data_IF_726542684722
#
_entry.id   IF_726542684722
#
_cell.length_a   1.000
_cell.length_b   1.000
_cell.length_c   1.000
_cell.angle_alpha   90.00
_cell.angle_beta   90.00
_cell.angle_gamma   90.00
#
_symmetry.space_group_name_H-M   'P 1'
#
loop_
_entity.id
_entity.type
_entity.pdbx_description
1 polymer ?
#
# COMPACT_ATOMS: atom_id res chain seq x y z
N UNK A 1 -4.95 9.13 -19.27
CA UNK A 1 -6.02 9.73 -19.41
C UNK A 1 -6.83 9.15 -21.38
N UNK A 2 -6.10 10.05 -22.07
CA UNK A 2 -6.09 9.73 -23.25
C UNK A 2 -6.44 8.14 -23.76
N UNK A 3 -5.82 7.54 -22.98
CA UNK A 3 -6.12 6.05 -23.33
C UNK A 3 -7.12 5.33 -23.12
N UNK A 4 -7.86 6.04 -22.05
CA UNK A 4 -9.35 5.67 -21.21
C UNK A 4 -10.36 6.25 -22.18
N UNK A 5 -9.89 7.49 -22.46
CA UNK A 5 -10.91 8.11 -23.59
C UNK A 5 -10.96 7.63 -24.96
N UNK A 6 -9.89 7.11 -25.25
CA UNK A 6 -9.77 6.25 -26.41
C UNK A 6 -10.92 5.36 -26.21
N UNK A 7 -10.63 4.16 -25.46
CA UNK A 7 -11.25 2.84 -25.18
C UNK A 7 -13.07 3.24 -24.82
N UNK A 8 -13.14 4.81 -23.97
CA UNK A 8 -14.42 5.29 -24.00
C UNK A 8 -15.54 5.50 -25.42
N UNK A 9 -14.67 6.14 -26.80
CA UNK A 9 -15.08 6.43 -27.85
C UNK A 9 -14.96 4.85 -28.58
N UNK A 10 -14.48 3.90 -28.52
CA UNK A 10 -14.56 2.45 -29.01
C UNK A 10 -15.91 1.72 -28.02
N UNK A 11 -16.33 2.36 -27.27
CA UNK A 11 -17.79 2.24 -26.57
C UNK A 11 -18.48 1.37 -25.44
N UNK A 12 -16.42 1.10 -25.19
CA UNK A 12 -16.37 0.57 -23.33
C UNK A 12 -17.10 1.45 -22.35
N UNK A 13 -16.72 0.72 -21.11
CA UNK A 13 -17.33 1.32 -20.28
C UNK A 13 -16.31 1.24 -19.29
N UNK A 14 -16.03 2.98 -18.98
CA UNK A 14 -15.21 3.13 -18.29
C UNK A 14 -15.16 3.43 -17.14
N UNK A 15 -14.52 3.27 -15.99
CA UNK A 15 -14.79 3.77 -14.03
C UNK A 15 -13.89 4.02 -13.72
N UNK A 16 -13.58 4.65 -12.82
CA UNK A 16 -12.35 5.42 -12.25
C UNK A 16 -13.18 5.89 -10.78
N UNK A 17 -12.19 5.25 -10.17
CA UNK A 17 -12.47 5.66 -8.30
C UNK A 17 -11.18 5.87 -7.36
N UNK A 18 -11.32 7.16 -7.23
CA UNK A 18 -10.18 7.94 -6.33
C UNK A 18 -10.22 7.73 -5.43
N UNK A 19 -9.11 8.07 -4.54
CA UNK A 19 -9.27 8.19 -2.74
C UNK A 19 -9.19 9.66 -2.49
N UNK A 20 -10.36 10.39 -2.04
CA UNK A 20 -10.68 11.53 -1.53
C UNK A 20 -9.40 12.78 -1.14
N UNK A 21 -8.71 12.26 -0.14
CA UNK A 21 -7.37 12.65 0.23
C UNK A 21 -6.61 12.49 -0.41
N UNK A 22 -6.01 10.90 -1.46
CA UNK A 22 -4.76 11.22 -1.50
C UNK A 22 -4.95 11.99 -3.46
N UNK A 23 -5.93 11.82 -3.77
CA UNK A 23 -6.25 12.96 -5.05
C UNK A 23 -6.27 14.36 -4.90
N UNK A 24 -6.73 14.82 -3.48
CA UNK A 24 -7.75 15.82 -3.46
C UNK A 24 -7.36 17.29 -4.32
N UNK A 25 -6.33 17.21 -4.50
CA UNK A 25 -5.81 18.29 -5.41
C UNK A 25 -6.20 18.34 -6.80
N UNK A 26 -6.28 16.99 -7.35
CA UNK A 26 -6.83 16.52 -9.10
C UNK A 26 -7.72 16.07 -9.13
N UNK A 27 -8.65 16.18 -7.73
CA UNK A 27 -10.07 15.49 -8.25
C UNK A 27 -10.61 16.29 -8.62
N UNK A 28 -10.94 17.88 -9.18
CA UNK A 28 -11.55 18.75 -9.92
C UNK A 28 -11.09 18.88 -10.97
N UNK A 29 -9.68 18.70 -11.71
CA UNK A 29 -9.24 18.74 -13.18
C UNK A 29 -9.79 16.73 -13.62
N UNK A 30 -9.49 15.96 -12.87
CA UNK A 30 -10.25 14.39 -13.31
C UNK A 30 -11.84 14.83 -13.67
N UNK A 31 -12.47 15.15 -12.49
CA UNK A 31 -13.79 15.30 -13.10
C UNK A 31 -13.85 16.05 -14.37
N UNK A 32 -13.24 16.65 -14.29
CA UNK A 32 -13.55 17.96 -16.05
C UNK A 32 -13.48 16.85 -17.37
N UNK A 33 -12.47 15.90 -16.91
CA UNK A 33 -11.44 15.20 -18.37
C UNK A 33 -12.34 14.09 -18.27
N UNK A 34 -12.76 13.19 -17.16
CA UNK A 34 -13.80 12.26 -16.94
C UNK A 34 -15.20 12.70 -17.98
N UNK A 35 -15.58 13.79 -17.51
CA UNK A 35 -16.87 14.37 -18.05
C UNK A 35 -17.38 14.57 -19.41
N UNK A 36 -15.84 15.21 -19.87
CA UNK A 36 -14.98 15.55 -21.66
C UNK A 36 -15.69 14.68 -22.00
N UNK A 37 -15.03 13.20 -21.59
CA UNK A 37 -14.99 12.04 -22.53
C UNK A 37 -16.44 11.16 -21.77
N UNK A 38 -17.11 11.14 -21.37
CA UNK A 38 -18.08 9.99 -21.08
C UNK A 38 -17.29 9.51 -19.71
N UNK A 39 -16.54 9.47 -19.19
CA UNK A 39 -15.94 8.38 -18.17
C UNK A 39 -16.84 8.54 -16.93
N UNK A 40 -17.05 7.46 -16.50
CA UNK A 40 -17.86 7.27 -15.27
C UNK A 40 -16.39 7.72 -13.88
N UNK A 41 -17.02 8.24 -13.20
CA UNK A 41 -15.73 9.10 -12.29
C UNK A 41 -16.55 9.01 -11.03
N UNK A 42 -15.73 8.37 -9.69
CA UNK A 42 -16.23 8.69 -8.46
C UNK A 42 -15.35 8.97 -7.61
N UNK A 43 -15.25 9.80 -6.25
CA UNK A 43 -14.51 10.33 -5.29
C UNK A 43 -14.71 9.17 -4.08
N UNK A 44 -13.69 8.59 -3.61
CA UNK A 44 -14.15 7.78 -2.34
C UNK A 44 -13.74 8.36 -1.43
N UNK A 45 -14.75 8.70 -0.26
CA UNK A 45 -14.34 9.85 1.11
C UNK A 45 -13.71 11.00 0.29
N UNK A 46 -14.57 12.15 -0.30
CA UNK A 46 -13.71 13.08 -0.59
C UNK A 46 -13.95 14.15 0.30
N UNK A 47 -12.59 14.83 0.15
CA UNK A 47 -11.99 16.04 1.38
C UNK A 47 -12.62 16.94 1.02
N UNK A 48 -12.78 18.40 1.58
CA UNK A 48 -12.81 18.54 2.79
C UNK A 48 -14.69 18.23 3.05
N UNK A 49 -14.58 16.61 3.83
CA UNK A 49 -16.09 15.72 3.91
C UNK A 49 -16.60 16.72 4.96
N UNK A 50 -16.36 17.70 5.48
CA UNK A 50 -17.09 18.68 6.73
C UNK A 50 -17.59 19.97 6.51
N UNK A 51 -17.00 20.76 5.92
CA UNK A 51 -17.27 22.04 5.38
C UNK A 51 -18.42 22.48 4.60
N UNK A 52 -18.58 21.64 3.39
CA UNK A 52 -20.10 21.51 2.25
C UNK A 52 -21.29 21.72 3.06
N UNK A 53 -21.16 20.10 3.83
CA UNK A 53 -22.66 20.00 4.67
C UNK A 53 -22.95 20.05 5.99
N UNK A 54 -21.92 20.69 6.94
CA UNK A 54 -22.21 20.94 8.24
C UNK A 54 -23.11 22.47 7.92
N UNK A 55 -23.04 23.35 6.91
CA UNK A 55 -23.91 24.18 6.81
C UNK A 55 -25.62 23.82 7.34
N UNK A 56 -25.87 22.33 7.02
CA UNK A 56 -26.87 21.91 7.16
C UNK A 56 -27.29 21.21 8.84
N UNK A 57 -26.10 21.19 9.02
CA UNK A 57 -26.03 20.26 10.70
C UNK A 57 -25.07 20.33 11.72
N UNK A 58 -24.90 21.77 11.39
CA UNK A 58 -24.39 22.55 12.35
C UNK A 58 -25.50 22.98 13.46
N UNK A 59 -26.72 22.91 13.37
CA UNK A 59 -27.57 23.61 14.26
C UNK A 59 -27.96 21.65 15.22
N UNK A 60 -27.46 20.89 15.24
CA UNK A 60 -27.95 20.17 16.19
C UNK A 60 -26.79 18.90 16.94
N UNK A 61 -25.73 18.88 16.79
CA UNK A 61 -24.92 18.21 17.31
C UNK A 61 -23.36 19.16 17.67
N UNK A 62 -23.41 19.34 19.46
CA UNK A 62 -22.20 19.48 19.76
C UNK A 62 -21.49 18.15 20.15
N UNK A 63 -19.67 18.18 19.81
CA UNK A 63 -19.11 17.45 20.41
C UNK A 63 -19.37 16.01 19.04
N UNK A 64 -18.30 15.74 17.94
CA UNK A 64 -17.77 14.64 17.07
C UNK A 64 -16.55 15.14 15.96
N UNK A 65 -15.74 15.40 16.68
CA UNK A 65 -14.14 15.64 16.23
C UNK A 65 -13.78 14.43 15.84
N UNK A 66 -14.06 12.71 17.09
CA UNK A 66 -13.62 11.78 16.62
C UNK A 66 -14.25 11.23 15.39
N UNK A 67 -15.57 11.01 14.85
CA UNK A 67 -16.01 11.15 14.04
C UNK A 67 -15.41 11.37 12.42
N UNK A 68 -15.05 12.53 12.34
CA UNK A 68 -13.66 13.05 11.62
C UNK A 68 -12.99 12.34 11.19
N UNK A 69 -12.24 12.43 12.45
CA UNK A 69 -10.84 11.76 12.20
C UNK A 69 -11.30 10.07 11.88
N UNK A 70 -12.16 9.50 12.28
CA UNK A 70 -12.26 8.07 11.86
C UNK A 70 -12.21 8.15 9.96
N UNK A 71 -13.35 8.39 9.57
CA UNK A 71 -13.72 9.10 8.64
C UNK A 71 -12.46 8.91 7.77
N UNK A 72 -11.74 10.56 7.70
CA UNK A 72 -10.22 10.96 7.44
C UNK A 72 -9.39 9.62 7.41
N UNK A 73 -9.31 8.66 8.32
CA UNK A 73 -8.57 7.66 8.29
C UNK A 73 -8.35 6.46 7.59
N UNK A 74 -9.72 5.91 6.82
CA UNK A 74 -9.80 5.09 5.86
C UNK A 74 -9.80 5.56 4.59
N UNK A 75 -8.30 5.34 3.98
CA UNK A 75 -8.23 5.15 3.05
C UNK A 75 -8.05 4.50 1.51
N UNK A 76 -8.92 4.83 0.08
CA UNK A 76 -8.58 3.59 -0.61
C UNK A 76 -7.36 3.35 -1.14
N UNK A 77 -6.10 2.78 -0.38
CA UNK A 77 -5.01 2.52 -0.99
C UNK A 77 -4.94 1.27 -1.91
N UNK A 78 -5.76 0.97 -2.56
CA UNK A 78 -5.72 -0.31 -3.86
C UNK A 78 -5.69 0.46 -5.13
N UNK A 79 -4.07 -0.01 -5.62
CA UNK A 79 -4.12 0.55 -6.79
C UNK A 79 -4.37 -1.04 -7.77
N UNK A 80 -5.37 -0.83 -8.50
CA UNK A 80 -5.95 -1.44 -9.64
C UNK A 80 -6.18 -1.31 -10.70
N UNK A 81 -6.57 -1.85 -11.71
CA UNK A 81 -6.93 -1.79 -13.53
C UNK A 81 -7.41 -3.13 -13.60
N UNK A 82 -8.84 -3.38 -14.24
CA UNK A 82 -9.50 -4.02 -14.37
C UNK A 82 -9.89 -4.43 -15.97
N UNK A 83 -9.49 -5.25 -16.39
CA UNK A 83 -9.99 -5.29 -18.08
C UNK A 83 -10.72 -6.95 -18.13
N UNK A 84 -12.20 -6.23 -19.11
CA UNK A 84 -12.81 -6.93 -19.24
C UNK A 84 -13.44 -7.48 -18.07
N UNK A 85 -13.46 -7.81 -16.61
CA UNK A 85 -13.28 -9.08 -15.69
C UNK A 85 -12.27 -9.63 -15.36
N UNK A 86 -11.25 -10.03 -16.94
CA UNK A 86 -10.40 -11.15 -17.14
C UNK A 86 -9.12 -11.22 -16.72
N UNK A 87 -8.52 -9.76 -16.78
CA UNK A 87 -7.47 -9.37 -16.44
C UNK A 87 -7.40 -8.12 -15.66
N UNK A 88 -6.36 -8.38 -14.39
CA UNK A 88 -6.59 -7.28 -13.71
C UNK A 88 -4.90 -7.08 -12.82
N UNK A 89 -4.86 -5.59 -13.31
CA UNK A 89 -3.09 -5.31 -13.07
C UNK A 89 -3.27 -4.85 -11.42
N UNK A 90 -2.44 -4.75 -10.55
CA UNK A 90 -2.31 -4.44 -8.93
C UNK A 90 -0.52 -4.09 -8.39
N UNK A 91 -0.45 -3.48 -7.77
CA UNK A 91 0.98 -3.02 -7.39
C UNK A 91 1.48 -2.66 -6.16
N UNK A 92 2.23 -1.68 -6.19
CA UNK A 92 2.75 -0.22 -4.96
C UNK A 92 2.58 0.84 -6.04
N UNK A 93 2.94 1.23 -7.30
CA UNK A 93 2.73 2.10 -8.25
C UNK A 93 1.21 3.18 -8.37
N UNK A 94 1.39 4.35 -8.08
CA UNK A 94 -0.25 5.30 -8.09
C UNK A 94 0.10 5.44 -9.88
N UNK A 95 -0.97 6.14 -9.98
CA UNK A 95 -1.41 6.85 -11.86
C UNK A 95 -0.47 7.89 -11.73
N UNK A 96 0.51 8.29 -11.53
CA UNK A 96 1.45 9.33 -12.15
C UNK A 96 2.58 9.42 -12.65
N UNK A 97 3.10 10.45 -13.26
CA UNK A 97 4.28 10.24 -14.43
C UNK A 97 5.67 9.77 -13.46
N UNK A 98 5.34 10.33 -12.50
CA UNK A 98 6.71 10.15 -11.69
C UNK A 98 7.21 8.17 -11.74
N UNK A 99 5.70 7.27 -11.33
CA UNK A 99 6.21 6.16 -11.74
C UNK A 99 6.19 5.34 -12.93
N UNK A 100 6.63 6.57 -14.32
CA UNK A 100 6.50 5.89 -15.78
C UNK A 100 7.80 6.16 -16.15
N UNK A 101 8.66 5.16 -16.61
CA UNK A 101 10.26 5.23 -16.91
C UNK A 101 9.49 6.41 -18.47
N UNK A 102 8.54 5.77 -19.42
CA UNK A 102 8.29 6.57 -20.26
C UNK A 102 8.00 7.90 -20.34
N UNK A 103 8.24 8.56 -19.48
CA UNK A 103 7.72 10.26 -19.23
C UNK A 103 9.04 10.53 -18.37
N UNK A 104 9.14 10.00 -17.14
CA UNK A 104 10.43 10.54 -16.97
C UNK A 104 11.70 9.86 -17.11
N UNK A 105 11.62 8.74 -17.80
CA UNK A 105 13.12 8.02 -18.24
C UNK A 105 13.95 8.06 -16.90
N UNK A 106 14.89 7.49 -16.46
CA UNK A 106 15.82 7.01 -15.25
C UNK A 106 15.52 7.46 -14.19
N UNK A 107 14.60 8.46 -13.96
CA UNK A 107 14.62 9.30 -12.77
C UNK A 107 12.76 8.49 -12.60
N UNK A 108 12.20 7.54 -12.88
CA UNK A 108 10.88 6.98 -12.43
C UNK A 108 11.33 6.30 -11.46
N UNK A 109 10.11 6.52 -10.23
CA UNK A 109 10.40 5.86 -8.83
C UNK A 109 10.31 4.24 -9.50
N UNK A 110 10.85 3.43 -8.58
CA UNK A 110 10.91 2.22 -8.48
C UNK A 110 10.10 1.20 -7.87
N UNK A 111 9.13 0.74 -8.65
CA UNK A 111 7.77 0.20 -8.29
C UNK A 111 7.25 -1.72 -8.60
N UNK A 112 6.60 -2.31 -8.00
CA UNK A 112 6.97 -3.39 -8.40
C UNK A 112 5.45 -3.73 -8.80
N UNK A 113 4.67 -4.48 -9.86
CA UNK A 113 3.26 -4.28 -10.19
C UNK A 113 3.27 -6.05 -10.70
N UNK A 114 2.23 -6.60 -10.66
CA UNK A 114 1.94 -7.94 -10.77
C UNK A 114 0.10 -7.50 -11.95
N UNK A 115 0.47 -8.62 -12.79
CA UNK A 115 -0.92 -9.07 -13.46
C UNK A 115 -1.90 -10.48 -13.24
N UNK A 116 -2.81 -10.28 -12.89
CA UNK A 116 -3.40 -11.78 -12.21
C UNK A 116 -4.82 -12.16 -13.16
N UNK A 117 -4.95 -13.05 -13.79
CA UNK A 117 -5.79 -13.80 -14.61
C UNK A 117 -7.15 -15.04 -13.97
N UNK A 118 -8.02 -15.19 -14.55
CA UNK A 118 -8.70 -16.46 -13.66
C UNK A 118 -9.44 -15.91 -12.34
N UNK A 119 -10.53 -16.73 -11.64
CA UNK A 119 -11.22 -16.61 -10.91
C UNK A 119 -10.90 -15.70 -9.61
N UNK A 120 -9.51 -15.39 -9.76
CA UNK A 120 -9.15 -14.40 -8.50
C UNK A 120 -9.58 -13.20 -8.68
N UNK A 121 -10.47 -12.71 -10.10
CA UNK A 121 -11.01 -11.48 -10.92
C UNK A 121 -12.09 -11.06 -10.16
N UNK A 122 -12.92 -12.38 -9.87
CA UNK A 122 -14.23 -11.62 -9.16
C UNK A 122 -14.18 -11.15 -8.14
N UNK A 123 -12.92 -11.22 -7.19
CA UNK A 123 -12.66 -10.88 -5.58
C UNK A 123 -12.40 -9.00 -6.38
N UNK A 124 -11.19 -9.11 -6.92
CA UNK A 124 -11.09 -7.39 -7.02
C UNK A 124 -11.88 -6.82 -7.69
N UNK A 125 -12.90 -7.15 -8.94
CA UNK A 125 -14.26 -6.74 -9.08
C UNK A 125 -15.39 -6.51 -8.02
N UNK A 126 -15.68 -7.53 -7.75
CA UNK A 126 -16.28 -6.75 -6.06
C UNK A 126 -15.79 -5.64 -5.39
N UNK A 127 -14.57 -6.26 -5.26
CA UNK A 127 -14.01 -5.08 -4.29
C UNK A 127 -14.03 -3.62 -4.65
N UNK A 128 -13.94 -3.46 -6.15
CA UNK A 128 -13.47 -2.28 -6.47
C UNK A 128 -15.33 -1.93 -6.79
N UNK A 129 -16.29 -2.79 -6.84
CA UNK A 129 -17.74 -2.56 -7.25
C UNK A 129 -18.56 -1.94 -5.97
N UNK A 130 -18.06 -2.77 -4.42
CA UNK A 130 -18.10 -1.97 -2.97
C UNK A 130 -17.85 -0.53 -3.03
N UNK A 131 -16.60 -0.47 -3.73
CA UNK A 131 -15.77 0.61 -3.44
C UNK A 131 -16.66 1.86 -4.30
N UNK A 132 -17.21 1.55 -5.51
CA UNK A 132 -17.60 2.24 -6.52
C UNK A 132 -19.11 2.53 -5.50
N UNK A 133 -19.91 1.50 -5.47
CA UNK A 133 -21.66 1.53 -4.53
C UNK A 133 -21.55 2.54 -3.60
N UNK A 134 -20.45 2.58 -2.41
CA UNK A 134 -19.77 3.11 -1.50
C UNK A 134 -20.35 4.97 -1.80
N UNK A 135 -19.84 4.81 -3.04
CA UNK A 135 -19.79 6.63 -3.09
C UNK A 135 -21.27 6.85 -3.85
N UNK A 136 -21.89 5.67 -4.27
CA UNK A 136 -23.35 6.53 -4.73
C UNK A 136 -24.28 6.09 -4.07
N UNK A 137 -24.42 5.49 -2.66
CA UNK A 137 -25.58 5.14 -1.59
C UNK A 137 -25.21 5.29 -0.21
N UNK A 138 -25.26 6.27 0.51
CA UNK A 138 -25.44 6.43 1.69
C UNK A 138 -26.83 6.17 2.36
N UNK A 139 -26.59 4.97 2.73
CA UNK A 139 -28.28 4.77 3.15
C UNK A 139 -28.69 2.96 2.77
N UNK A 140 -27.77 2.49 1.85
CA UNK A 140 -28.62 0.87 1.50
C UNK A 140 -27.58 0.02 2.09
N UNK A 141 -26.72 0.39 2.57
CA UNK A 141 -25.88 -0.49 2.83
C UNK A 141 -25.79 -1.74 3.80
N UNK A 142 -27.38 -1.56 4.28
CA UNK A 142 -27.80 -3.08 5.20
C UNK A 142 -28.18 -4.08 4.16
N UNK A 143 -28.81 -3.77 2.83
CA UNK A 143 -29.13 -4.66 1.83
C UNK A 143 -28.12 -5.55 1.15
N UNK A 144 -26.73 -5.11 1.27
CA UNK A 144 -25.78 -5.68 0.53
C UNK A 144 -24.60 -6.61 1.93
N UNK A 145 -25.45 -6.63 3.25
CA UNK A 145 -25.43 -7.63 3.93
C UNK A 145 -25.68 -9.13 3.75
N UNK A 146 -26.47 -8.88 2.89
CA UNK A 146 -26.86 -10.20 2.16
C UNK A 146 -25.83 -11.08 1.20
N UNK A 147 -25.10 -10.09 0.89
CA UNK A 147 -24.23 -10.72 -0.39
C UNK A 147 -22.91 -10.93 0.52
N UNK A 148 -22.54 -10.40 1.79
CA UNK A 148 -21.72 -10.68 2.45
C UNK A 148 -20.86 -12.10 3.33
N UNK A 149 -21.72 -12.97 2.59
CA UNK A 149 -21.83 -14.27 2.71
C UNK A 149 -21.66 -15.56 1.63
N UNK A 150 -20.19 -15.80 1.69
CA UNK A 150 -19.69 -16.60 0.57
C UNK A 150 -18.73 -16.22 0.09
N UNK A 151 -18.13 -15.21 -0.19
CA UNK A 151 -17.06 -15.39 -1.04
C UNK A 151 -15.70 -15.03 0.10
N UNK A 152 -15.44 -16.30 0.50
CA UNK A 152 -14.04 -15.80 0.74
C UNK A 152 -13.01 -15.66 0.33
N UNK A 153 -11.94 -14.89 -0.20
CA UNK A 153 -10.97 -14.45 -0.96
C UNK A 153 -10.28 -15.92 -1.07
N UNK A 154 -9.56 -15.94 -2.42
CA UNK A 154 -8.71 -16.78 -2.61
C UNK A 154 -7.44 -16.81 -2.63
N UNK A 155 -7.36 -16.56 -0.71
CA UNK A 155 -6.25 -16.08 0.11
C UNK A 155 -4.99 -16.23 -0.05
N UNK A 156 -5.46 -17.42 -0.95
CA UNK A 156 -4.20 -18.34 -1.79
C UNK A 156 -2.93 -17.74 -2.64
N UNK A 157 -4.09 -16.28 -3.43
CA UNK A 157 -3.89 -15.73 -4.51
C UNK A 157 -3.74 -14.46 -4.40
N UNK A 158 -4.73 -13.97 -3.58
CA UNK A 158 -4.89 -12.45 -3.57
C UNK A 158 -6.03 -12.11 -2.26
N UNK A 159 -5.24 -11.16 -1.66
CA UNK A 159 -5.32 -10.64 -0.02
C UNK A 159 -5.77 -9.32 -0.10
N UNK A 160 -6.99 -9.64 0.35
CA UNK A 160 -8.04 -8.15 0.37
C UNK A 160 -8.33 -7.93 1.79
N UNK A 161 -8.12 -6.66 2.17
CA UNK A 161 -8.42 -6.44 3.53
C UNK A 161 -9.85 -5.57 3.38
N UNK A 162 -10.48 -5.53 3.12
CA UNK A 162 -11.85 -5.32 3.40
C UNK A 162 -12.50 -4.85 4.35
N UNK A 163 -12.17 -5.64 5.58
CA UNK A 163 -12.95 -5.24 7.08
C UNK A 163 -11.80 -5.36 7.42
N UNK A 164 -12.21 -5.07 8.79
CA UNK A 164 -11.15 -4.83 9.80
C UNK A 164 -11.11 -6.50 10.50
N UNK A 165 -12.24 -7.22 10.61
CA UNK A 165 -12.25 -8.54 10.42
C UNK A 165 -11.01 -9.60 9.55
N UNK A 166 -11.35 -9.27 8.39
CA UNK A 166 -9.74 -9.69 7.51
C UNK A 166 -8.56 -9.07 7.68
N UNK A 167 -8.44 -8.02 7.94
CA UNK A 167 -7.65 -7.13 8.00
C UNK A 167 -6.81 -7.64 9.75
N UNK A 168 -7.14 -7.84 10.41
CA UNK A 168 -6.48 -8.81 11.89
C UNK A 168 -6.18 -10.01 11.22
N UNK A 169 -7.19 -10.80 10.31
CA UNK A 169 -6.85 -12.66 9.81
C UNK A 169 -5.72 -12.55 9.08
N UNK A 170 -5.30 -11.29 7.95
CA UNK A 170 -4.58 -11.36 7.08
C UNK A 170 -2.98 -10.75 7.63
N UNK A 171 -3.28 -10.26 8.65
CA UNK A 171 -2.00 -9.82 9.50
C UNK A 171 -1.45 -10.51 10.60
N UNK A 172 -2.35 -11.87 11.02
CA UNK A 172 -2.08 -12.48 11.76
C UNK A 172 -1.67 -13.87 11.04
N UNK A 173 -1.93 -14.32 9.53
CA UNK A 173 -1.29 -15.33 8.58
C UNK A 173 -0.14 -14.47 8.49
N UNK A 174 0.18 -13.43 8.15
CA UNK A 174 1.61 -13.00 7.65
C UNK A 174 2.12 -13.59 8.88
N UNK A 175 1.98 -13.09 9.96
CA UNK A 175 3.38 -13.28 11.25
C UNK A 175 3.20 -15.13 11.02
N UNK A 176 2.18 -16.01 11.09
CA UNK A 176 2.17 -17.00 11.17
C UNK A 176 3.21 -17.78 9.83
N UNK A 177 3.20 -17.19 8.86
CA UNK A 177 4.26 -17.52 8.01
C UNK A 177 5.46 -16.90 7.81
N UNK A 178 5.76 -15.87 8.68
CA UNK A 178 6.98 -15.30 9.10
C UNK A 178 7.30 -16.32 10.09
N UNK A 179 6.77 -16.92 10.95
CA UNK A 179 6.90 -17.70 11.87
C UNK A 179 7.45 -19.37 11.29
N UNK A 180 6.61 -19.35 10.12
CA UNK A 180 6.83 -21.33 9.70
C UNK A 180 8.12 -20.88 8.81
N UNK A 181 8.69 -19.70 8.36
CA UNK A 181 9.38 -19.71 6.80
C UNK A 181 11.14 -20.10 8.03
N UNK A 182 12.07 -21.20 6.91
CA UNK A 182 12.94 -21.88 7.28
C UNK A 182 14.03 -21.48 6.32
N UNK A 183 14.08 -20.39 5.06
CA UNK A 183 15.15 -20.37 4.14
C UNK A 183 15.72 -18.78 3.94
N UNK A 184 14.31 -18.17 4.03
CA UNK A 184 14.71 -16.80 3.41
C UNK A 184 13.91 -15.70 3.66
N UNK A 185 13.45 -14.67 4.25
CA UNK A 185 12.60 -13.52 4.27
C UNK A 185 13.44 -12.36 3.52
N UNK A 186 12.91 -11.63 2.73
CA UNK A 186 13.39 -10.23 1.99
C UNK A 186 12.19 -9.16 1.69
N UNK A 187 12.46 -8.35 2.40
CA UNK A 187 11.24 -7.04 2.49
C UNK A 187 11.70 -5.95 1.73
N UNK A 188 10.88 -5.38 0.81
CA UNK A 188 10.77 -3.89 0.24
C UNK A 188 9.72 -3.50 0.70
N UNK A 189 10.30 -2.15 1.39
CA UNK A 189 8.87 -1.39 1.93
C UNK A 189 9.71 0.38 1.54
N UNK A 190 8.34 1.00 1.16
CA UNK A 190 8.88 2.63 1.09
C UNK A 190 8.89 2.92 2.48
N UNK A 191 8.45 2.65 3.56
CA UNK A 191 7.98 2.86 4.77
C UNK A 191 7.90 2.00 5.84
N UNK A 192 9.05 1.90 6.26
CA UNK A 192 9.34 0.53 7.10
C UNK A 192 8.98 1.23 8.57
N UNK A 193 8.10 1.12 9.00
CA UNK A 193 7.16 1.61 10.78
C UNK A 193 6.83 -0.04 11.03
N UNK A 194 7.13 -0.78 11.27
CA UNK A 194 6.52 -2.51 11.74
C UNK A 194 5.85 -1.95 12.97
N UNK A 195 4.82 -2.99 13.36
CA UNK A 195 4.56 -2.79 14.54
C UNK A 195 5.82 -3.85 15.36
N UNK A 196 5.29 -4.18 16.74
CA UNK A 196 6.31 -4.92 17.89
C UNK A 196 6.20 -6.21 17.61
N UNK A 197 4.86 -7.08 17.09
CA UNK A 197 4.64 -8.24 16.72
C UNK A 197 5.47 -8.53 15.52
N UNK A 198 5.35 -7.93 14.31
CA UNK A 198 6.41 -8.07 13.20
C UNK A 198 7.66 -7.94 13.60
N UNK A 199 8.51 -6.92 14.59
CA UNK A 199 9.52 -6.93 14.85
C UNK A 199 10.40 -8.16 14.99
N UNK A 200 9.25 -8.39 16.54
CA UNK A 200 9.21 -9.59 16.91
C UNK A 200 9.48 -10.87 16.08
N UNK A 201 8.47 -11.20 14.79
CA UNK A 201 8.44 -12.20 14.02
C UNK A 201 10.01 -12.67 13.72
N UNK A 202 10.33 -10.84 12.51
CA UNK A 202 11.44 -10.78 12.08
C UNK A 202 12.77 -11.56 12.79
N UNK A 203 12.88 -10.90 14.60
CA UNK A 203 13.96 -11.70 15.35
C UNK A 203 14.00 -12.77 15.45
N UNK A 204 12.93 -13.19 15.56
CA UNK A 204 12.65 -14.63 15.95
C UNK A 204 13.35 -15.62 14.55
N UNK A 205 12.81 -15.31 13.56
CA UNK A 205 13.33 -15.87 11.82
C UNK A 205 14.45 -15.88 11.86
N UNK A 206 15.39 -14.26 12.46
CA UNK A 206 16.43 -14.48 12.05
C UNK A 206 17.12 -15.42 13.14
N UNK A 207 16.81 -15.51 14.24
CA UNK A 207 17.43 -16.71 15.37
C UNK A 207 17.29 -18.13 14.83
N UNK A 208 16.48 -18.11 13.93
CA UNK A 208 16.19 -19.58 13.45
C UNK A 208 17.12 -19.54 12.35
N UNK A 209 18.05 -18.70 11.82
CA UNK A 209 18.76 -19.12 10.71
C UNK A 209 18.42 -18.36 9.60
N UNK A 210 17.32 -17.99 9.62
CA UNK A 210 16.61 -17.42 8.01
C UNK A 210 17.23 -16.11 7.56
N UNK A 211 17.82 -16.52 6.57
CA UNK A 211 18.11 -15.45 5.76
C UNK A 211 17.35 -13.94 5.86
N UNK A 212 17.33 -12.95 6.71
CA UNK A 212 15.85 -11.67 6.92
C UNK A 212 17.18 -11.22 6.26
N UNK A 213 16.64 -9.89 5.06
CA UNK A 213 16.92 -8.97 4.52
C UNK A 213 16.05 -7.56 4.24
N UNK A 214 16.53 -6.65 4.39
CA UNK A 214 15.08 -5.65 4.27
C UNK A 214 16.07 -4.33 3.71
N UNK A 215 15.02 -4.06 2.39
CA UNK A 215 15.56 -2.72 1.27
C UNK A 215 14.51 -1.62 1.90
N UNK A 216 14.40 -0.27 1.96
CA UNK A 216 14.63 0.59 2.18
C UNK A 216 14.77 1.64 1.63
N UNK A 217 13.98 2.86 0.92
CA UNK A 217 14.07 3.82 0.50
C UNK A 217 15.85 4.51 0.85
N UNK A 218 16.70 4.90 0.12
CA UNK A 218 17.82 6.05 0.18
C UNK A 218 17.27 7.57 0.10
N UNK A 219 16.33 7.70 -0.73
CA UNK A 219 15.98 8.87 -1.39
C UNK A 219 14.08 8.29 -0.97
N UNK A 220 13.67 9.82 0.10
CA UNK A 220 12.39 9.66 0.14
C UNK A 220 11.52 10.93 -0.08
N UNK A 221 10.41 10.50 -0.66
CA UNK A 221 9.00 12.03 -0.56
C UNK A 221 8.31 12.29 0.50
N UNK A 222 8.91 11.37 1.29
CA UNK A 222 8.43 11.72 3.18
C UNK A 222 9.31 11.98 4.43
N UNK A 223 10.40 12.36 4.15
CA UNK A 223 11.97 12.39 5.22
C UNK A 223 11.55 12.29 6.54
N UNK A 224 10.40 12.97 7.02
CA UNK A 224 9.69 12.46 8.37
C UNK A 224 9.64 11.56 8.87
N UNK A 225 8.99 10.08 7.92
CA UNK A 225 9.29 8.93 7.78
C UNK A 225 10.58 7.96 7.72
N UNK A 226 11.45 8.96 7.03
CA UNK A 226 12.67 8.08 7.55
C UNK A 226 13.44 8.26 8.62
N UNK A 227 12.94 9.66 9.26
CA UNK A 227 13.50 9.86 10.51
C UNK A 227 12.91 9.34 11.45
N UNK A 228 11.22 8.76 11.18
CA UNK A 228 10.57 7.91 12.25
C UNK A 228 11.37 6.50 12.36
N UNK A 229 11.67 5.47 11.05
CA UNK A 229 12.58 4.50 11.10
C UNK A 229 14.10 4.95 11.49
N UNK A 230 14.57 5.68 11.95
CA UNK A 230 16.00 5.63 12.47
C UNK A 230 15.97 5.03 13.64
N UNK A 231 15.30 4.75 14.78
CA UNK A 231 15.12 4.20 15.69
C UNK A 231 15.55 2.25 15.31
N UNK A 232 14.50 2.25 14.68
CA UNK A 232 14.00 0.94 14.30
C UNK A 232 15.36 0.05 13.55
N UNK A 233 15.61 1.03 12.82
CA UNK A 233 16.98 0.58 11.75
C UNK A 233 18.09 0.57 12.66
N UNK A 234 18.41 1.34 13.38
CA UNK A 234 19.57 1.01 14.67
C UNK A 234 19.16 -0.19 15.38
N UNK A 235 18.15 -0.29 15.71
CA UNK A 235 17.92 -2.10 16.53
C UNK A 235 18.30 -2.94 15.73
N UNK A 236 17.89 -3.47 14.78
CA UNK A 236 17.91 -4.33 14.04
C UNK A 236 19.27 -4.83 13.64
N UNK A 237 20.04 -3.13 13.15
CA UNK A 237 20.98 -3.24 12.78
C UNK A 237 22.26 -3.97 14.09
N UNK A 238 21.86 -4.04 14.98
CA UNK A 238 22.49 -4.57 16.58
C UNK A 238 22.23 -5.84 16.71
N UNK A 239 20.82 -6.46 16.19
CA UNK A 239 20.61 -7.66 16.07
C UNK A 239 20.81 -8.59 14.84
N UNK A 240 21.85 -7.71 14.25
CA UNK A 240 22.01 -8.24 13.08
C UNK A 240 21.56 -8.88 11.60
N UNK A 241 20.35 -7.83 11.74
CA UNK A 241 19.44 -7.94 10.65
C UNK A 241 19.89 -6.79 9.51
N UNK A 242 20.63 -7.60 8.65
CA UNK A 242 21.05 -6.42 7.52
C UNK A 242 20.26 -5.43 6.75
N UNK A 243 20.36 -4.07 6.63
CA UNK A 243 19.18 -2.85 6.18
C UNK A 243 19.82 -2.48 4.99
N UNK A 244 19.45 -2.29 3.94
CA UNK A 244 19.96 -1.82 2.87
C UNK A 244 18.98 -0.76 2.37
N UNK A 245 19.75 0.09 1.98
CA UNK A 245 19.07 1.46 1.27
C UNK A 245 19.48 1.83 -0.31
N UNK A 246 18.39 1.78 -1.15
CA UNK A 246 18.02 1.97 -2.48
C UNK A 246 18.88 3.58 -2.45
N UNK A 247 19.60 3.53 -3.31
CA UNK A 247 20.12 4.78 -4.04
C UNK A 247 19.71 5.33 -5.48
N UNK A 248 19.52 4.52 -6.16
CA UNK A 248 19.43 5.13 -7.57
C UNK A 248 18.22 6.15 -7.86
N UNK A 249 16.64 5.78 -7.30
CA UNK A 249 16.17 6.49 -7.63
C UNK A 249 14.91 5.98 -6.38
N UNK A 250 13.66 7.12 -6.03
CA UNK A 250 12.89 6.79 -4.94
C UNK A 250 12.11 5.20 -5.15
N UNK A 251 12.74 4.93 -3.93
CA UNK A 251 11.83 3.44 -3.77
C UNK A 251 10.54 3.40 -3.44
N UNK A 252 9.72 2.97 -3.67
CA UNK A 252 8.29 2.55 -3.39
C UNK A 252 7.70 1.54 -3.86
N UNK A 253 8.32 0.77 -3.53
CA UNK A 253 7.92 -0.77 -4.21
C UNK A 253 7.96 -1.83 -2.53
N UNK A 254 7.12 -2.74 -2.55
CA UNK A 254 5.97 -2.83 -1.51
C UNK A 254 6.19 -4.30 -1.77
N UNK A 255 7.20 -5.34 -1.08
CA UNK A 255 7.39 -6.25 -2.05
C UNK A 255 8.03 -7.18 -0.68
N UNK A 256 7.49 -8.73 -0.68
CA UNK A 256 8.13 -9.22 0.30
C UNK A 256 8.53 -10.73 -0.74
N UNK A 257 9.39 -11.71 -0.35
CA UNK A 257 10.16 -12.80 -0.89
C UNK A 257 9.61 -13.98 0.58
N UNK A 258 9.69 -14.75 0.74
CA UNK A 258 9.24 -15.34 2.08
C UNK A 258 9.44 -16.97 1.71
N UNK A 259 10.35 -17.68 1.46
CA UNK A 259 10.60 -18.72 1.00
C UNK A 259 10.50 -19.10 -0.08
N UNK A 260 9.38 -19.87 -0.64
CA UNK A 260 9.33 -20.19 -2.00
C UNK A 260 7.23 -19.80 -2.09
N UNK A 261 7.32 -18.53 -1.59
CA UNK A 261 6.39 -17.47 -1.59
C UNK A 261 6.88 -15.99 -2.29
N UNK A 262 5.90 -15.23 -3.20
CA UNK A 262 6.27 -13.43 -2.82
C UNK A 262 5.20 -13.30 -2.84
N UNK A 263 5.37 -11.46 -2.59
CA UNK A 263 4.14 -10.43 -2.12
C UNK A 263 4.76 -9.66 -2.85
N UNK A 264 3.30 -9.02 -3.60
CA UNK A 264 3.42 -7.63 -4.21
C UNK A 264 1.84 -7.18 -4.02
N UNK A 265 1.95 -5.90 -3.01
CA UNK A 265 0.77 -4.99 -3.37
C UNK A 265 0.84 -3.33 -2.99
N UNK A 266 0.07 -3.06 -2.13
CA UNK A 266 0.04 -2.09 -1.91
C UNK A 266 -0.03 -1.54 -0.15
N UNK A 267 0.11 -2.93 0.26
CA UNK A 267 0.06 -2.72 1.96
C UNK A 267 2.15 -2.13 2.37
N UNK A 268 1.84 -1.08 3.06
CA UNK A 268 3.49 -0.74 3.53
C UNK A 268 4.03 -1.49 5.04
N UNK A 269 3.46 -3.08 4.98
CA UNK A 269 3.72 -3.57 6.39
C UNK A 269 3.97 -2.69 7.90
N UNK A 270 3.41 -1.09 7.68
CA UNK A 270 3.01 -0.06 9.04
C UNK A 270 2.07 0.08 9.67
N UNK A 271 1.93 0.71 10.51
CA UNK A 271 0.52 0.57 11.44
C UNK A 271 -0.23 1.41 11.05
N UNK A 272 -0.56 2.19 9.58
CA UNK A 272 -0.95 3.13 9.51
C UNK A 272 -2.11 1.77 8.07
N UNK A 273 -1.47 1.01 7.63
CA UNK A 273 -1.70 0.07 6.72
C UNK A 273 -2.75 -1.19 7.29
N UNK A 274 -1.74 -1.36 8.44
CA UNK A 274 -2.84 -2.40 9.40
C UNK A 274 -3.54 -2.25 10.23
N UNK A 275 -4.42 -0.70 10.23
CA UNK A 275 -4.97 -0.08 11.12
C UNK A 275 -6.46 0.69 10.42
N UNK A 276 -5.92 1.50 9.02
CA UNK A 276 -6.87 2.32 8.32
C UNK A 276 -7.29 1.80 7.11
N UNK A 277 -6.34 1.33 6.20
CA UNK A 277 -6.03 1.76 4.80
C UNK A 277 -6.49 0.21 4.00
N UNK A 278 -7.50 0.74 3.18
CA UNK A 278 -8.01 -0.90 2.21
C UNK A 278 -6.77 -1.09 1.45
N UNK A 279 -6.32 -2.19 1.21
CA UNK A 279 -4.88 -2.60 0.30
C UNK A 279 -5.81 -3.83 -0.17
N UNK A 280 -4.65 -4.49 -1.40
CA UNK A 280 -4.60 -5.21 -1.98
C UNK A 280 -2.73 -5.99 -2.02
N UNK A 281 -2.81 -6.98 -2.11
CA UNK A 281 -1.98 -7.96 -2.46
C UNK A 281 -1.82 -9.17 -3.16
N UNK A 282 -1.49 -9.57 -4.27
CA UNK A 282 -0.88 -10.90 -4.49
C UNK A 282 -0.16 -12.09 -4.13
N UNK A 283 -0.77 -12.88 -3.86
CA UNK A 283 0.79 -13.95 -3.51
C UNK A 283 0.89 -14.91 -4.71
N UNK A 284 2.31 -14.80 -4.88
CA UNK A 284 2.73 -15.55 -6.34
C UNK A 284 3.73 -16.90 -5.85
N UNK A 285 3.58 -18.05 -6.38
CA UNK A 285 4.33 -19.18 -5.74
C UNK A 285 4.67 -19.47 -6.55
N UNK A 286 4.39 -19.70 -7.78
CA UNK A 286 4.81 -20.30 -9.14
C UNK A 286 6.26 -19.79 -9.53
N UNK A 287 7.29 -20.81 -10.30
CA UNK A 287 8.65 -20.71 -10.02
C UNK A 287 8.87 -19.55 -11.00
N UNK A 288 8.32 -19.41 -12.04
CA UNK A 288 8.56 -18.49 -12.83
C UNK A 288 8.36 -16.81 -12.06
N UNK A 289 7.64 -16.81 -11.63
CA UNK A 289 7.30 -15.61 -10.40
C UNK A 289 8.04 -15.24 -9.47
N UNK A 290 8.43 -16.54 -9.03
CA UNK A 290 9.55 -16.44 -7.76
C UNK A 290 10.74 -16.02 -8.25
N UNK A 291 11.35 -16.21 -9.33
CA UNK A 291 12.74 -15.97 -10.03
C UNK A 291 12.54 -14.46 -10.25
N UNK A 292 11.53 -14.74 -11.13
CA UNK A 292 11.39 -12.91 -11.51
C UNK A 292 11.21 -11.83 -10.25
N UNK A 293 10.82 -12.06 -9.30
CA UNK A 293 11.10 -11.33 -7.71
C UNK A 293 12.06 -11.56 -7.43
N UNK A 294 13.26 -12.59 -7.34
CA UNK A 294 14.14 -12.80 -7.16
C UNK A 294 15.23 -11.86 -7.72
N UNK A 295 15.35 -12.01 -9.07
CA UNK A 295 16.11 -11.13 -9.86
C UNK A 295 16.00 -9.81 -9.66
N UNK A 296 14.89 -9.27 -9.58
CA UNK A 296 14.41 -8.08 -9.26
C UNK A 296 14.84 -7.53 -7.97
N UNK A 297 14.66 -8.31 -6.75
CA UNK A 297 15.35 -8.28 -5.90
C UNK A 297 16.80 -7.68 -5.66
N UNK A 298 17.78 -8.81 -6.56
CA UNK A 298 18.96 -8.50 -6.84
C UNK A 298 19.61 -7.52 -7.26
N UNK A 299 18.87 -7.13 -8.29
CA UNK A 299 18.66 -5.65 -9.26
C UNK A 299 18.59 -4.87 -8.65
N UNK A 300 17.81 -4.37 -7.40
CA UNK A 300 17.22 -3.71 -6.68
C UNK A 300 18.32 -3.35 -5.25
N UNK A 301 19.04 -4.47 -5.01
CA UNK A 301 19.83 -4.63 -3.91
C UNK A 301 21.57 -4.36 -4.87
N UNK A 302 22.00 -4.75 -6.01
CA UNK A 302 22.72 -4.37 -6.56
C UNK A 302 22.61 -2.61 -6.68
N UNK A 303 21.94 -1.73 -6.81
CA UNK A 303 21.70 -0.38 -6.55
C UNK A 303 21.67 0.09 -5.18
N UNK A 304 22.02 -0.42 -3.96
CA UNK A 304 21.42 -0.55 -2.52
C UNK A 304 23.25 -0.37 -1.59
N UNK A 305 22.91 0.56 -0.72
CA UNK A 305 24.38 0.39 0.10
C UNK A 305 23.44 -0.23 1.67
N UNK A 306 24.52 -0.85 2.11
CA UNK A 306 24.00 -2.13 3.11
C UNK A 306 24.13 -0.65 4.49
N UNK A 307 23.62 -0.20 5.07
CA UNK A 307 23.65 0.89 6.33
C UNK A 307 24.35 0.06 7.52
N UNK A 308 25.31 0.86 7.71
CA UNK A 308 26.28 0.66 8.59
C UNK A 308 25.79 1.45 9.89
N UNK A 309 26.56 1.23 11.34
CA UNK A 309 26.46 1.55 12.49
C UNK A 309 26.78 3.20 12.53
N UNK A 310 27.69 3.33 11.88
CA UNK A 310 29.02 4.40 11.38
C UNK A 310 27.90 5.53 10.99
N UNK A 311 27.31 5.29 9.89
CA UNK A 311 26.00 5.90 9.27
C UNK A 311 24.71 6.58 9.91
N UNK A 312 24.49 5.89 10.92
CA UNK A 312 23.91 5.99 12.39
C UNK A 312 24.16 7.10 13.26
N UNK A 313 25.37 6.26 13.51
CA UNK A 313 26.50 7.55 14.87
C UNK A 313 26.76 8.95 14.52
N UNK A 314 26.94 9.02 13.10
CA UNK A 314 28.01 10.58 12.68
C UNK A 314 26.37 11.68 12.76
N UNK A 315 24.91 11.19 13.36
CA UNK A 315 24.18 12.13 13.58
C UNK A 315 24.12 13.95 14.77
N UNK A 316 23.87 14.63 13.92
CA UNK A 316 24.34 15.83 15.51
C UNK A 316 22.83 15.44 16.67
N UNK A 317 22.99 15.89 17.39
CA UNK A 317 22.57 15.90 18.85
C UNK A 317 20.84 16.31 18.08
N UNK A 318 20.35 17.22 17.53
CA UNK A 318 19.33 18.21 16.89
C UNK A 318 18.49 17.01 15.77
N UNK A 319 19.52 16.21 14.89
CA UNK A 319 19.00 15.74 14.59
C UNK A 319 18.31 14.16 15.21
N UNK A 320 19.29 13.87 16.13
CA UNK A 320 18.72 12.54 16.90
C UNK A 320 16.98 13.22 17.34
N UNK A 321 17.26 14.44 18.02
CA UNK A 321 16.29 15.34 18.63
C UNK A 321 14.83 15.01 17.71
N UNK A 322 14.74 15.35 16.64
CA UNK A 322 14.06 15.00 15.59
C UNK A 322 13.57 13.94 15.41
N UNK A 323 14.38 12.96 15.11
CA UNK A 323 13.84 11.40 14.94
C UNK A 323 13.14 11.33 16.37
N UNK A 324 13.71 11.50 17.42
CA UNK A 324 13.18 10.93 18.51
C UNK A 324 11.18 11.38 18.48
N UNK A 325 11.15 12.64 18.05
CA UNK A 325 9.49 13.28 17.82
C UNK A 325 9.30 12.65 16.39
N UNK A 326 9.43 12.73 15.58
CA UNK A 326 9.03 11.98 14.21
C UNK A 326 8.64 10.34 14.62
N UNK A 327 9.83 9.86 15.61
CA UNK A 327 9.38 8.33 16.15
C UNK A 327 7.97 8.39 17.30
N UNK A 328 7.91 9.33 17.82
CA UNK A 328 6.73 9.20 18.47
C UNK A 328 5.48 9.47 17.77
N UNK A 329 5.34 10.16 16.56
CA UNK A 329 3.93 10.70 15.64
C UNK A 329 4.21 9.27 14.81
N UNK A 330 5.14 8.32 15.14
CA UNK A 330 4.54 7.25 13.85
C UNK A 330 3.57 6.75 13.61
N UNK A 331 2.69 6.78 14.53
CA UNK A 331 1.38 6.31 14.88
C UNK A 331 0.33 7.35 14.28
N UNK A 332 0.24 8.61 13.47
CA UNK A 332 0.10 9.39 12.69
C UNK A 332 0.67 9.42 11.38
N UNK A 333 1.73 8.92 11.13
CA UNK A 333 2.55 8.39 9.83
C UNK A 333 1.75 7.41 9.42
#
# INVERSE_FOLDING_TARGET
MEELAKARARGCSVKIVVDGFGSYYYIPQLDRLCSQHGIEFRVFHPFPYPLLWARSLFAKYSLHGSFLMKHMNRRNHRKISIIDEKRAYLGSFNFVQDHCASIVGSHAWRDTGAWVEGDAIKYLVLAFQISYLRTYIKGLINWVGRWRSRVEPHEKILRLNTTQRTRRRLYRDLLHRIASANKRLYITTAYFLPKRSLLRALLKAARRGVDVKILIPGKSDVPVVKWAAFYIVKFLLQKRIPIYEYQKTILHAKTMILDDEAFIGSFNLNHRSLLHDLEVEVVLNDADSLQNMTQQWETDLANAKLVSEKDLAARSWLARMIYNIAFRLRYLL
#
